data_IF_122225272908
#
_entry.id   IF_122225272908
#
_cell.length_a   1.000
_cell.length_b   1.000
_cell.length_c   1.000
_cell.angle_alpha   90.00
_cell.angle_beta   90.00
_cell.angle_gamma   90.00
#
_symmetry.space_group_name_H-M   'P 1'
#
loop_
_entity.id
_entity.type
_entity.pdbx_description
1 polymer ?
#
# COMPACT_ATOMS: atom_id res chain seq x y z
N UNK A 1 -10.57 -6.32 -16.64
CA UNK A 1 -11.71 -6.58 -15.84
C UNK A 1 -10.64 -6.77 -14.28
N UNK A 2 -11.80 -6.36 -13.51
CA UNK A 2 -11.02 -6.44 -11.90
C UNK A 2 -11.39 -7.63 -11.32
N UNK A 3 -10.46 -7.77 -10.68
CA UNK A 3 -10.36 -9.56 -9.58
C UNK A 3 -10.38 -8.73 -8.09
N UNK A 4 -10.78 -9.63 -7.22
CA UNK A 4 -11.05 -9.26 -6.03
C UNK A 4 -10.29 -10.45 -5.33
N UNK A 5 -9.28 -10.24 -4.62
CA UNK A 5 -8.39 -11.40 -3.61
C UNK A 5 -7.40 -10.34 -2.54
N UNK A 6 -7.03 -11.32 -1.50
CA UNK A 6 -6.55 -10.87 -0.06
C UNK A 6 -5.13 -10.86 -0.69
N UNK A 7 -4.39 -9.43 -0.70
CA UNK A 7 -3.12 -9.42 -1.01
C UNK A 7 -2.41 -8.41 0.31
N UNK A 8 -1.40 -8.69 0.15
CA UNK A 8 -0.62 -7.88 1.06
C UNK A 8 0.14 -6.23 0.66
N UNK A 9 -0.42 -5.33 1.03
CA UNK A 9 -0.21 -3.86 0.70
C UNK A 9 0.51 -2.90 1.80
N UNK A 10 1.38 -2.26 1.26
CA UNK A 10 1.91 -1.12 2.42
C UNK A 10 0.31 0.22 2.12
N UNK A 11 0.11 0.96 2.85
CA UNK A 11 -0.44 1.57 3.06
C UNK A 11 -0.23 2.80 3.71
N UNK A 12 -0.02 3.90 2.85
CA UNK A 12 0.48 5.53 3.55
C UNK A 12 -0.74 5.89 4.49
N UNK A 13 -0.74 6.54 5.32
CA UNK A 13 -1.48 7.07 6.25
C UNK A 13 -0.67 9.02 6.51
N UNK A 14 -1.50 9.60 6.17
CA UNK A 14 -1.54 10.90 6.07
C UNK A 14 -2.43 11.66 6.66
N UNK A 15 -2.02 12.47 8.12
CA UNK A 15 -3.12 12.71 9.04
C UNK A 15 -3.99 12.25 9.74
N UNK A 16 -3.76 10.43 9.74
CA UNK A 16 -4.81 9.86 9.84
C UNK A 16 -5.88 9.44 8.92
N UNK A 17 -5.84 9.77 7.50
CA UNK A 17 -6.79 9.36 6.48
C UNK A 17 -5.58 8.80 5.73
N UNK A 18 -6.01 7.71 4.86
CA UNK A 18 -5.35 7.08 3.81
C UNK A 18 -5.20 7.90 2.54
N UNK A 19 -3.83 8.15 2.32
CA UNK A 19 -3.39 8.86 0.99
C UNK A 19 -2.89 8.02 -0.04
N UNK A 20 -2.43 6.48 0.79
CA UNK A 20 -2.02 6.00 -0.84
C UNK A 20 -2.50 4.65 0.00
N UNK A 21 -2.20 3.69 -1.25
CA UNK A 21 -1.57 1.95 -1.31
C UNK A 21 -0.79 1.68 -2.04
N UNK A 22 -0.30 0.70 -1.69
CA UNK A 22 0.24 -0.13 -3.33
C UNK A 22 0.93 -2.00 -2.30
N UNK A 23 0.04 -2.63 -4.04
CA UNK A 23 0.54 -4.05 -3.64
C UNK A 23 2.09 -4.30 -3.53
N UNK A 24 2.03 -5.29 -2.53
CA UNK A 24 3.19 -6.08 -2.19
C UNK A 24 3.28 -7.66 -2.38
N UNK A 25 4.43 -7.81 -2.94
CA UNK A 25 4.51 -9.50 -3.17
C UNK A 25 4.58 -10.32 -2.30
N UNK A 26 4.34 -9.86 -0.94
CA UNK A 26 4.54 -10.46 0.21
C UNK A 26 5.16 -9.82 2.11
N UNK A 27 4.84 -9.89 3.29
CA UNK A 27 5.23 -9.59 4.33
C UNK A 27 6.94 -9.01 3.90
N UNK A 28 7.82 -9.98 3.44
CA UNK A 28 9.27 -8.84 3.75
C UNK A 28 9.08 -8.06 2.75
N UNK A 29 8.58 -8.26 1.52
CA UNK A 29 8.67 -7.27 0.33
C UNK A 29 8.15 -5.57 1.27
N UNK A 30 7.08 -5.98 1.81
CA UNK A 30 6.22 -4.92 2.39
C UNK A 30 7.21 -4.16 3.05
N UNK A 31 7.36 -4.74 4.11
CA UNK A 31 8.34 -4.21 5.31
C UNK A 31 9.76 -3.82 4.51
N UNK A 32 10.35 -3.92 3.39
CA UNK A 32 11.40 -3.68 2.77
C UNK A 32 11.06 -2.29 2.11
N UNK A 33 9.69 -1.83 1.84
CA UNK A 33 9.54 -1.04 0.75
C UNK A 33 8.57 0.03 1.96
N UNK A 34 7.82 -0.44 2.86
CA UNK A 34 7.83 0.49 4.38
C UNK A 34 9.33 1.34 4.57
N UNK A 35 10.34 0.87 5.10
CA UNK A 35 11.58 0.88 5.37
C UNK A 35 12.20 2.06 4.82
N UNK A 36 11.85 1.92 3.50
CA UNK A 36 12.78 3.12 2.70
C UNK A 36 11.72 4.22 2.35
N UNK A 37 10.33 3.98 2.60
CA UNK A 37 9.30 5.25 2.25
C UNK A 37 9.67 5.72 3.65
N UNK A 38 9.92 5.10 4.79
CA UNK A 38 10.03 6.09 6.64
C UNK A 38 11.65 6.40 5.87
N UNK A 39 12.05 6.29 5.44
CA UNK A 39 13.75 6.81 5.43
C UNK A 39 13.76 7.93 4.34
N UNK A 40 12.87 8.05 3.60
CA UNK A 40 12.53 8.94 3.03
C UNK A 40 11.38 10.19 3.33
N UNK A 41 11.42 9.96 4.22
CA UNK A 41 10.23 10.74 5.26
C UNK A 41 11.26 11.87 6.13
N UNK A 42 12.40 10.89 6.43
CA UNK A 42 13.05 11.44 7.29
C UNK A 42 13.17 13.10 8.32
N UNK A 43 13.00 14.18 6.51
CA UNK A 43 13.13 15.46 6.40
C UNK A 43 11.60 16.11 6.30
N UNK A 44 10.73 15.57 6.20
CA UNK A 44 9.23 15.48 5.92
C UNK A 44 8.54 16.19 7.18
N UNK A 45 8.47 17.25 7.56
CA UNK A 45 7.91 17.63 9.14
C UNK A 45 6.70 18.22 9.06
N UNK A 46 6.21 18.98 7.67
CA UNK A 46 4.83 19.21 7.95
C UNK A 46 3.40 18.35 7.89
N UNK A 47 3.62 16.98 7.48
CA UNK A 47 2.48 16.04 7.90
C UNK A 47 2.92 14.92 8.90
N UNK A 48 2.04 14.29 9.21
CA UNK A 48 2.35 13.18 10.36
C UNK A 48 1.98 12.02 9.64
N UNK A 49 3.10 11.11 9.06
CA UNK A 49 2.97 9.89 8.01
C UNK A 49 3.65 8.87 7.84
N UNK A 50 2.42 8.11 8.21
CA UNK A 50 2.87 6.45 8.79
C UNK A 50 2.55 5.59 7.30
N UNK A 51 3.28 4.66 7.50
CA UNK A 51 3.24 3.46 6.62
C UNK A 51 3.01 2.32 7.39
N UNK A 52 2.04 1.50 6.96
CA UNK A 52 1.41 -0.07 7.11
C UNK A 52 1.41 -0.76 6.98
N UNK A 53 2.07 -1.97 6.94
CA UNK A 53 1.76 -3.36 5.88
C UNK A 53 0.75 -4.37 6.45
N UNK A 54 0.09 -4.91 5.88
CA UNK A 54 -1.02 -5.64 6.25
C UNK A 54 -1.60 -6.67 5.07
N UNK A 55 -2.64 -7.48 5.48
CA UNK A 55 -3.56 -8.34 4.29
C UNK A 55 -4.68 -7.18 4.59
N UNK A 56 -4.92 -6.96 3.34
CA UNK A 56 -6.13 -6.28 2.62
C UNK A 56 -7.04 -7.46 1.89
N UNK A 57 -8.23 -6.97 1.41
CA UNK A 57 -9.25 -7.19 0.27
C UNK A 57 -9.51 -6.29 -0.19
N UNK A 58 -8.59 -6.64 -1.32
CA UNK A 58 -8.59 -5.08 -2.43
C UNK A 58 -8.77 -5.93 -3.75
N UNK A 59 -9.70 -5.19 -4.79
CA UNK A 59 -9.88 -4.91 -6.57
C UNK A 59 -9.05 -4.75 -6.94
N UNK A 60 -8.36 -5.68 -7.79
CA UNK A 60 -7.40 -5.95 -8.80
C UNK A 60 -7.56 -5.22 -10.08
N UNK A 61 -6.72 -4.60 -10.97
CA UNK A 61 -7.20 -4.40 -12.02
C UNK A 61 -5.66 -4.25 -12.37
N UNK A 62 -5.62 -5.28 -13.78
CA UNK A 62 -3.85 -4.61 -14.65
C UNK A 62 -3.84 -3.16 -15.13
N UNK A 63 -2.79 -2.73 -14.81
CA UNK A 63 -2.35 -1.57 -15.60
C UNK A 63 -2.23 -1.58 -16.69
N UNK A 64 -1.48 -1.12 -17.76
CA UNK A 64 -0.85 -0.66 -19.33
C UNK A 64 0.07 -1.79 -19.86
N UNK A 65 0.84 -2.37 -18.78
CA UNK A 65 1.84 -3.31 -18.97
C UNK A 65 1.05 -4.63 -18.54
N UNK A 66 -0.07 -4.60 -18.16
CA UNK A 66 -0.88 -5.93 -17.54
C UNK A 66 -0.39 -6.17 -16.12
N UNK A 67 -0.24 -5.82 -15.49
CA UNK A 67 0.31 -5.64 -14.39
C UNK A 67 -0.65 -5.87 -13.20
N UNK A 68 -1.01 -6.27 -12.24
CA UNK A 68 -2.32 -6.03 -11.29
C UNK A 68 -1.30 -5.43 -10.51
N UNK A 69 -2.76 -3.98 -10.38
CA UNK A 69 -2.36 -3.28 -8.96
C UNK A 69 -3.77 -2.69 -8.63
N UNK A 70 -3.86 -2.50 -7.33
CA UNK A 70 -4.61 -2.35 -6.25
C UNK A 70 -5.40 -1.14 -6.96
N UNK A 71 -7.08 -1.19 -7.55
CA UNK A 71 -7.54 -0.39 -7.42
C UNK A 71 -8.20 0.17 -6.74
N UNK A 72 -9.23 -0.39 -5.40
CA UNK A 72 -9.78 -0.33 -4.31
C UNK A 72 -9.51 -1.60 -3.11
N UNK A 73 -9.26 -1.12 -1.90
CA UNK A 73 -9.85 -1.76 -0.93
C UNK A 73 -10.35 -1.92 -0.50
N UNK A 74 -11.16 -2.91 -0.36
CA UNK A 74 -12.50 -3.23 0.20
C UNK A 74 -12.41 -3.30 1.62
N UNK A 75 -11.50 -4.19 2.39
CA UNK A 75 -11.74 -4.86 3.78
C UNK A 75 -10.02 -4.68 4.58
N UNK A 76 -9.66 -4.22 5.32
CA UNK A 76 -8.38 -4.38 5.78
C UNK A 76 -8.82 -6.04 7.11
N UNK A 77 -7.93 -6.33 6.69
CA UNK A 77 -7.60 -7.57 7.75
C UNK A 77 -6.54 -7.49 8.99
#
# INVERSE_FOLDING_TARGET
MAVTEVVFAMMMIVNGSMGGFMKTDGLSHCLKAKRESERNLADNRTNVIRYECGLVVAELEPDSEGVLKIKKILERK
#
